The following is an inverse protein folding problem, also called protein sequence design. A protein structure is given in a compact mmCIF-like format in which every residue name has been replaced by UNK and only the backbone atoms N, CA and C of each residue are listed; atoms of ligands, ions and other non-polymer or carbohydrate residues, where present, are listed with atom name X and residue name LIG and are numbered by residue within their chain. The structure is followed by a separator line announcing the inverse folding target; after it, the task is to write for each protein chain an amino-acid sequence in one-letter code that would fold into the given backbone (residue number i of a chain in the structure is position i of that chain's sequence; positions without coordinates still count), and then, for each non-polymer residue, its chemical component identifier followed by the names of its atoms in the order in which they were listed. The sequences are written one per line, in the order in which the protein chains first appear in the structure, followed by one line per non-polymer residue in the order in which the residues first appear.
data_IF_596042931528
#
_entry.id   IF_596042931528
#
_cell.length_a   1.000
_cell.length_b   1.000
_cell.length_c   1.000
_cell.angle_alpha   90.00
_cell.angle_beta   90.00
_cell.angle_gamma   90.00
#
_symmetry.space_group_name_H-M   'P 1'
#
loop_
_entity.id
_entity.type
_entity.pdbx_description
1 polymer ?
#
# COMPACT_ATOMS: atom_id res chain seq x y z
N UNK A 1 13.26 24.00 10.28
CA UNK A 1 12.35 22.69 10.34
C UNK A 1 11.81 22.20 9.47
N UNK A 2 11.73 21.08 8.53
CA UNK A 2 10.62 20.16 7.67
C UNK A 2 9.49 19.78 9.05
N UNK A 3 8.49 19.82 8.68
CA UNK A 3 7.25 19.49 9.44
C UNK A 3 7.11 18.13 9.13
N UNK A 4 6.85 17.19 9.92
CA UNK A 4 6.58 15.92 9.69
C UNK A 4 5.55 15.63 8.31
N UNK A 5 6.37 14.65 7.86
CA UNK A 5 5.35 14.69 6.65
C UNK A 5 4.37 14.25 7.00
N UNK A 6 2.94 14.54 6.50
CA UNK A 6 1.97 14.24 6.57
C UNK A 6 1.65 12.71 6.12
N UNK A 7 1.38 11.48 6.21
CA UNK A 7 0.55 10.23 6.13
C UNK A 7 -0.05 10.42 5.02
N UNK A 8 -0.11 10.13 3.30
CA UNK A 8 -1.21 10.28 2.41
C UNK A 8 -2.11 8.89 3.24
N UNK A 9 -3.26 9.86 2.90
CA UNK A 9 -4.46 9.13 3.31
C UNK A 9 -4.79 7.54 3.21
N UNK A 10 -4.66 6.95 2.30
CA UNK A 10 -4.37 5.87 1.98
C UNK A 10 -3.60 4.59 2.70
N UNK A 11 -2.36 5.51 3.16
CA UNK A 11 -1.15 4.98 4.31
C UNK A 11 -1.83 4.85 5.38
N UNK A 12 -2.50 5.89 5.94
CA UNK A 12 -3.69 6.45 7.42
C UNK A 12 -4.57 5.34 7.37
N UNK A 13 -5.08 4.92 6.77
CA UNK A 13 -6.23 4.04 6.73
C UNK A 13 -5.82 2.69 6.63
N UNK A 14 -4.43 2.14 5.84
CA UNK A 14 -3.52 0.95 6.20
C UNK A 14 -3.31 0.84 7.64
N UNK A 15 -2.59 1.29 8.07
CA UNK A 15 -2.22 1.72 9.40
C UNK A 15 -3.51 0.84 10.34
N UNK A 16 -4.29 1.77 10.36
CA UNK A 16 -6.16 1.31 11.35
C UNK A 16 -6.14 0.25 10.77
N UNK A 17 -6.24 -0.77 9.29
CA UNK A 17 -6.29 -1.72 8.93
C UNK A 17 -5.31 -2.92 9.86
N UNK A 18 -4.08 -2.50 9.58
CA UNK A 18 -2.59 -3.41 10.43
C UNK A 18 -3.24 -3.52 11.69
N UNK A 19 -3.50 -2.18 12.49
CA UNK A 19 -3.67 -2.51 14.09
C UNK A 19 -5.02 -3.67 14.15
N UNK A 20 -6.09 -3.41 13.22
CA UNK A 20 -6.99 -3.65 13.97
C UNK A 20 -6.73 -5.39 13.58
N UNK A 21 -6.18 -5.97 12.90
CA UNK A 21 -5.40 -7.20 12.53
C UNK A 21 -4.37 -7.82 13.38
N UNK A 22 -3.72 -7.02 14.28
CA UNK A 22 -2.41 -7.10 15.29
C UNK A 22 -1.08 -7.66 14.32
N UNK A 23 -1.41 -6.66 13.24
CA UNK A 23 -0.10 -6.96 12.04
C UNK A 23 1.04 -6.15 12.37
N UNK A 24 2.45 -6.40 12.79
CA UNK A 24 3.12 -5.40 12.98
C UNK A 24 4.63 -5.57 11.31
N UNK A 25 3.95 -6.42 10.94
CA UNK A 25 5.35 -6.70 9.99
C UNK A 25 5.32 -5.64 8.73
N UNK A 26 5.09 -4.84 8.62
CA UNK A 26 5.10 -3.65 7.67
C UNK A 26 6.31 -2.79 7.69
N UNK A 27 6.85 -2.15 6.34
CA UNK A 27 7.51 -1.34 6.33
C UNK A 27 8.02 0.21 6.64
N UNK A 28 9.14 0.64 7.09
CA UNK A 28 9.00 2.21 7.95
C UNK A 28 9.10 3.25 6.56
N UNK A 29 7.73 4.08 7.67
CA UNK A 29 7.60 5.31 6.79
C UNK A 29 8.35 5.84 5.60
N UNK A 30 10.24 5.47 5.88
CA UNK A 30 11.16 5.50 5.08
C UNK A 30 11.08 5.05 3.87
N UNK A 31 10.96 3.90 4.01
CA UNK A 31 10.82 2.87 2.84
C UNK A 31 9.41 2.96 2.36
N UNK A 32 8.39 2.95 2.64
CA UNK A 32 7.17 3.78 2.22
C UNK A 32 7.73 5.05 1.30
N UNK A 33 7.86 6.11 1.75
CA UNK A 33 8.39 7.34 0.71
C UNK A 33 9.15 6.86 -0.39
N UNK A 34 10.14 6.07 -0.41
CA UNK A 34 10.95 5.48 -1.16
C UNK A 34 10.03 4.84 -2.24
N UNK A 35 9.23 4.02 -1.65
CA UNK A 35 8.67 3.03 -2.43
C UNK A 35 7.19 4.13 -3.65
N UNK A 36 7.25 5.06 -2.76
CA UNK A 36 6.48 6.09 -3.72
C UNK A 36 6.58 6.45 -4.86
N UNK A 37 8.26 6.93 -4.31
CA UNK A 37 8.85 7.73 -5.29
C UNK A 37 9.19 7.05 -6.58
N UNK A 38 9.63 5.91 -6.09
CA UNK A 38 9.79 4.67 -7.60
C UNK A 38 8.44 4.54 -7.95
N UNK A 39 7.41 4.25 -7.68
CA UNK A 39 5.89 3.72 -7.94
C UNK A 39 5.66 5.51 -9.01
N UNK A 40 6.17 6.42 -8.60
CA UNK A 40 5.78 7.50 -9.27
C UNK A 40 6.16 7.86 -10.45
N UNK A 41 7.72 6.93 -11.10
CA UNK A 41 8.30 7.26 -12.48
C UNK A 41 8.13 5.76 -12.91
N UNK A 42 6.61 4.93 -13.20
CA UNK A 42 6.40 3.99 -13.71
C UNK A 42 5.10 3.81 -13.92
N UNK A 43 5.40 3.60 -15.21
CA UNK A 43 3.72 3.36 -15.97
C UNK A 43 3.31 1.80 -16.22
N UNK A 44 2.42 1.23 -16.51
CA UNK A 44 1.66 -0.07 -16.50
C UNK A 44 1.46 -0.58 -15.21
N UNK A 45 1.62 -1.97 -15.49
CA UNK A 45 1.08 -2.88 -13.97
C UNK A 45 2.56 -2.65 -13.51
N UNK A 46 2.31 -3.17 -12.18
CA UNK A 46 3.40 -3.15 -11.43
C UNK A 46 2.82 -4.32 -10.56
N UNK A 47 3.45 -5.24 -9.76
CA UNK A 47 3.70 -6.40 -9.16
C UNK A 47 4.46 -6.47 -7.65
N UNK A 48 3.14 -6.64 -6.89
CA UNK A 48 3.90 -6.87 -5.17
C UNK A 48 3.76 -7.89 -4.98
N UNK A 49 5.07 -9.00 -4.49
CA UNK A 49 4.47 -10.14 -3.81
C UNK A 49 4.36 -9.84 -2.23
N UNK A 50 3.52 -10.26 -1.46
CA UNK A 50 4.05 -10.32 0.09
C UNK A 50 2.90 -8.59 0.66
N UNK A 51 2.00 -8.65 0.45
CA UNK A 51 1.03 -7.59 0.92
C UNK A 51 0.59 -6.86 2.35
N UNK A 52 0.90 -8.15 3.10
CA UNK A 52 0.47 -8.31 4.36
C UNK A 52 -0.67 -7.71 4.49
N UNK A 53 -1.08 -6.72 5.16
CA UNK A 53 -2.18 -5.86 6.08
C UNK A 53 -2.01 -4.32 4.67
N UNK A 54 -1.33 -4.67 3.30
CA UNK A 54 -1.68 -3.78 2.61
C UNK A 54 -0.77 -1.88 2.95
N UNK A 55 0.30 -1.84 3.86
CA UNK A 55 0.84 -0.70 4.27
C UNK A 55 1.94 -0.42 2.96
N UNK A 56 2.52 -1.31 2.68
CA UNK A 56 3.40 -1.19 1.44
C UNK A 56 2.70 -1.25 0.00
N UNK A 57 1.94 -1.88 -0.20
CA UNK A 57 0.62 -1.36 -1.62
C UNK A 57 0.55 0.05 -1.42
N UNK A 58 0.32 0.63 0.11
CA UNK A 58 -0.68 1.74 0.05
C UNK A 58 0.32 2.65 -0.15
N UNK A 59 1.96 2.44 0.36
CA UNK A 59 2.98 3.47 0.02
C UNK A 59 3.08 3.39 -1.86
N UNK A 60 2.90 2.38 -1.75
CA UNK A 60 2.84 2.25 -3.96
C UNK A 60 2.18 3.17 -4.51
N UNK A 61 0.50 2.74 -3.53
CA UNK A 61 -0.77 3.83 -4.46
C UNK A 61 -0.52 4.69 -4.41
N UNK A 62 0.54 5.61 -3.23
CA UNK A 62 0.27 6.58 -2.71
C UNK A 62 1.21 7.58 -3.80
N UNK A 63 2.35 7.05 -4.61
CA UNK A 63 3.21 7.67 -5.90
C UNK A 63 2.41 6.75 -6.91
N UNK A 64 1.59 6.02 -7.15
CA UNK A 64 0.76 6.18 -8.52
C UNK A 64 0.48 7.46 -9.42
N UNK A 65 0.64 7.49 -10.65
CA UNK A 65 0.33 8.64 -11.31
C UNK A 65 -0.86 7.83 -12.96
N UNK A 66 -1.20 8.89 -13.15
CA UNK A 66 -1.67 8.26 -14.07
C UNK A 66 -2.97 6.84 -14.22
N UNK A 67 -2.81 6.16 -15.51
CA UNK A 67 -3.71 4.74 -15.13
C UNK A 67 -2.60 3.47 -14.97
N UNK A 68 -1.57 3.66 -14.19
CA UNK A 68 -0.84 2.92 -13.75
C UNK A 68 -1.83 1.84 -12.51
N UNK A 69 -1.19 0.81 -12.69
CA UNK A 69 -1.82 -0.27 -11.47
C UNK A 69 -0.74 -1.42 -11.04
N UNK A 70 -1.65 -1.66 -9.95
CA UNK A 70 -0.54 -2.25 -8.97
C UNK A 70 -1.79 -3.53 -9.03
N UNK A 71 -0.92 -4.79 -8.98
CA UNK A 71 -1.17 -6.06 -8.50
C UNK A 71 -0.39 -6.32 -7.45
N UNK A 72 -1.20 -6.84 -5.97
CA UNK A 72 -0.38 -7.16 -4.83
C UNK A 72 -0.91 -8.73 -4.66
N UNK A 73 -0.08 -9.83 -4.19
CA UNK A 73 -0.15 -11.03 -3.58
C UNK A 73 -0.18 -11.47 -2.64
N UNK A 74 -0.68 -11.85 -1.22
CA UNK A 74 -0.43 -12.23 -0.47
C UNK A 74 -1.45 -13.94 -0.13
N UNK A 75 -0.51 -14.63 0.58
CA UNK A 75 -0.89 -16.57 0.81
C UNK A 75 -1.56 -16.23 1.76
N UNK A 76 -1.85 -15.33 2.89
CA UNK A 76 -2.00 -15.77 3.97
C UNK A 76 -4.28 -14.67 3.36
N UNK A 77 -5.00 -15.67 3.28
CA UNK A 77 -6.72 -15.47 3.09
C UNK A 77 -7.17 -13.96 4.18
N UNK A 78 -6.41 -14.33 5.65
CA UNK A 78 -7.18 -13.45 6.16
C UNK A 78 -6.68 -11.56 6.15
N UNK A 79 -4.80 -12.12 5.36
CA UNK A 79 -4.42 -10.24 5.34
C UNK A 79 -4.70 -10.08 4.13
N UNK A 80 -4.83 -11.19 3.16
CA UNK A 80 -5.78 -11.01 1.78
C UNK A 80 -6.81 -9.64 2.16
N UNK A 81 -7.85 -10.68 2.34
CA UNK A 81 -9.29 -9.90 2.55
C UNK A 81 -9.21 -8.93 3.88
N UNK A 82 -8.14 -8.54 4.90
CA UNK A 82 -8.24 -7.02 5.65
C UNK A 82 -7.26 -6.24 4.49
N UNK A 83 -6.47 -6.35 3.34
CA UNK A 83 -5.74 -5.63 2.70
C UNK A 83 -6.89 -5.41 1.34
N UNK A 84 -7.81 -6.30 1.70
CA UNK A 84 -8.86 -5.66 0.37
C UNK A 84 -9.59 -4.94 0.42
N UNK A 85 -10.24 -4.26 2.38
CA UNK A 85 -10.72 -3.14 2.35
C UNK A 85 -10.22 -2.22 2.22
N UNK A 86 -9.33 -2.00 2.25
CA UNK A 86 -8.28 -0.51 2.02
C UNK A 86 -8.35 0.01 0.91
N UNK A 87 -8.37 -1.24 -0.22
CA UNK A 87 -8.63 -1.05 -1.74
C UNK A 87 -10.12 -1.12 -2.39
N UNK A 88 -10.83 -1.27 -1.82
CA UNK A 88 -12.45 -1.71 -2.61
C UNK A 88 -12.93 -0.74 -3.54
N UNK A 89 -12.66 0.57 -3.52
CA UNK A 89 -12.82 1.50 -4.37
C UNK A 89 -11.91 2.16 -5.00
N UNK A 90 -11.14 1.30 -5.04
CA UNK A 90 -9.58 1.81 -5.68
C UNK A 90 -9.29 0.86 -6.56
N UNK A 91 -9.88 1.70 -8.06
CA UNK A 91 -9.75 0.35 -9.33
C UNK A 91 -7.99 0.06 -9.69
N UNK A 92 -7.22 1.27 -9.06
CA UNK A 92 -5.51 0.55 -9.65
C UNK A 92 -4.82 -0.26 -8.32
N UNK A 93 -6.13 -0.60 -7.59
CA UNK A 93 -5.12 -1.43 -6.77
C UNK A 93 -6.13 -2.95 -7.01
N UNK A 94 -5.22 -4.35 -6.83
CA UNK A 94 -6.10 -5.60 -7.27
C UNK A 94 -5.11 -6.25 -6.05
N UNK A 95 -5.98 -7.23 -5.21
CA UNK A 95 -5.35 -7.70 -4.03
C UNK A 95 -6.00 -8.91 -4.80
N UNK A 96 -4.59 -10.53 -4.37
CA UNK A 96 -4.78 -11.55 -5.18
C UNK A 96 -4.55 -12.43 -4.07
#
# INVERSE_FOLDING_TARGET
MSAPPELPDVVARAFDVSRKAGYVSFCRNETGRLLAALAATREGTMAEFGTGCGVGTAWLRSGVRGDARIITAELNAKLADAAAVIFQDDPQVEVL
#
